data_IF_068879479657
#
_entry.id   IF_068879479657
#
_cell.length_a   1.000
_cell.length_b   1.000
_cell.length_c   1.000
_cell.angle_alpha   90.00
_cell.angle_beta   90.00
_cell.angle_gamma   90.00
#
_symmetry.space_group_name_H-M   'P 1'
#
loop_
_entity.id
_entity.type
_entity.pdbx_description
1 polymer ?
#
# COMPACT_ATOMS: atom_id res chain seq x y z
N UNK A 1 9.13 -39.38 -10.99
CA UNK A 1 8.90 -38.28 -9.96
C UNK A 1 7.94 -37.42 -10.35
N UNK A 2 6.88 -37.49 -9.84
CA UNK A 2 5.62 -36.69 -10.00
C UNK A 2 6.03 -35.06 -9.36
N UNK A 3 6.38 -34.16 -10.48
CA UNK A 3 6.59 -32.98 -10.68
C UNK A 3 5.85 -32.20 -9.04
N UNK A 4 6.40 -31.56 -8.15
CA UNK A 4 5.79 -31.23 -7.28
C UNK A 4 4.76 -30.23 -7.95
N UNK A 5 3.59 -30.04 -8.12
CA UNK A 5 2.58 -28.80 -8.15
C UNK A 5 3.07 -27.56 -7.13
N UNK A 6 3.92 -26.64 -8.12
CA UNK A 6 4.76 -25.71 -7.79
C UNK A 6 3.30 -24.65 -7.61
N UNK A 7 2.31 -24.74 -7.71
CA UNK A 7 1.19 -23.80 -7.53
C UNK A 7 0.14 -24.43 -6.14
N UNK A 8 0.64 -25.33 -5.74
CA UNK A 8 0.25 -26.01 -4.67
C UNK A 8 0.43 -26.08 -3.43
N UNK A 9 0.04 -25.42 -2.78
CA UNK A 9 0.58 -25.37 -1.23
C UNK A 9 -0.89 -25.66 -0.18
N UNK A 10 -0.59 -26.76 0.49
CA UNK A 10 -1.59 -27.10 1.22
C UNK A 10 -2.26 -26.20 2.08
N UNK A 11 -1.59 -25.15 3.09
CA UNK A 11 -1.70 -24.19 4.07
C UNK A 11 -2.84 -23.34 3.49
N UNK A 12 -2.78 -22.96 1.77
CA UNK A 12 -3.45 -21.77 1.17
C UNK A 12 -4.85 -22.36 1.16
N UNK A 13 -5.45 -20.81 1.52
CA UNK A 13 -7.12 -20.57 1.64
C UNK A 13 -7.50 -20.29 -0.17
N UNK A 14 -8.73 -20.19 0.32
CA UNK A 14 -8.81 -20.37 -1.43
C UNK A 14 -8.88 -19.17 -2.41
N UNK A 15 -8.33 -18.09 -1.56
CA UNK A 15 -8.30 -17.32 -2.11
C UNK A 15 -6.65 -16.91 -2.55
N UNK A 16 -5.82 -17.65 -1.34
CA UNK A 16 -4.40 -17.48 -2.18
C UNK A 16 -3.63 -18.52 -2.79
N UNK A 17 -4.82 -19.62 -3.04
CA UNK A 17 -4.66 -21.08 -3.99
C UNK A 17 -4.84 -20.25 -5.54
N UNK A 18 -6.00 -19.18 -5.84
CA UNK A 18 -6.35 -18.78 -7.02
C UNK A 18 -5.24 -18.23 -7.18
N UNK A 19 -4.70 -16.94 -6.53
CA UNK A 19 -3.84 -15.82 -6.87
C UNK A 19 -2.82 -16.36 -7.39
N UNK A 20 -1.99 -17.43 -6.36
CA UNK A 20 -0.91 -18.49 -6.27
C UNK A 20 -0.86 -19.02 -7.57
N UNK A 21 -1.99 -19.53 -8.33
CA UNK A 21 -2.28 -19.88 -9.80
C UNK A 21 -2.51 -18.91 -10.97
N UNK A 22 -2.98 -17.95 -10.82
CA UNK A 22 -3.23 -16.34 -11.18
C UNK A 22 -1.20 -15.94 -11.10
N UNK A 23 -0.86 -15.69 -10.45
CA UNK A 23 0.69 -15.58 -10.72
C UNK A 23 1.70 -16.61 -10.98
N UNK A 24 1.79 -17.47 -11.04
CA UNK A 24 2.53 -18.97 -11.54
C UNK A 24 2.20 -19.17 -13.15
N UNK A 25 0.68 -18.54 -13.05
CA UNK A 25 0.50 -18.72 -14.99
C UNK A 25 0.91 -17.38 -15.40
N UNK A 26 0.81 -16.27 -14.49
CA UNK A 26 2.03 -15.33 -15.21
C UNK A 26 3.16 -14.95 -15.50
N UNK A 27 3.78 -15.48 -14.65
CA UNK A 27 4.95 -16.09 -14.80
C UNK A 27 5.57 -16.66 -15.64
N UNK A 28 4.87 -18.16 -15.60
CA UNK A 28 4.91 -19.19 -16.89
C UNK A 28 4.70 -18.80 -18.16
N UNK A 29 3.75 -17.73 -18.72
CA UNK A 29 3.25 -17.66 -19.86
C UNK A 29 3.07 -16.66 -20.55
N UNK A 30 3.53 -15.41 -19.43
CA UNK A 30 3.70 -14.01 -19.73
C UNK A 30 5.24 -13.83 -19.74
N UNK A 31 5.82 -14.09 -18.93
CA UNK A 31 7.51 -13.66 -18.05
C UNK A 31 8.16 -15.00 -18.98
N UNK A 32 7.95 -15.73 -19.47
CA UNK A 32 8.36 -17.17 -20.08
C UNK A 32 9.54 -17.69 -18.79
N UNK A 33 9.36 -17.43 -17.65
CA UNK A 33 10.15 -17.80 -16.55
C UNK A 33 10.10 -18.82 -15.46
N UNK A 34 11.29 -19.55 -15.69
CA UNK A 34 10.86 -20.74 -14.27
C UNK A 34 10.77 -20.29 -12.81
N UNK A 35 10.44 -21.28 -12.13
CA UNK A 35 10.12 -21.05 -11.12
C UNK A 35 11.57 -20.64 -9.88
N UNK A 36 11.12 -19.61 -9.31
CA UNK A 36 12.05 -19.73 -8.03
C UNK A 36 11.87 -20.06 -6.75
N UNK A 37 12.50 -19.87 -5.78
CA UNK A 37 12.44 -20.51 -4.53
C UNK A 37 12.44 -19.45 -3.20
N UNK A 38 11.30 -19.72 -2.12
CA UNK A 38 11.30 -18.78 -1.36
C UNK A 38 12.40 -19.59 -0.51
N UNK A 39 12.32 -18.78 0.96
CA UNK A 39 13.71 -18.78 1.63
C UNK A 39 14.03 -20.04 2.71
N UNK A 40 12.79 -20.57 2.09
CA UNK A 40 13.40 -22.22 2.71
C UNK A 40 14.17 -23.35 1.69
N UNK A 41 14.03 -22.46 0.86
CA UNK A 41 14.57 -23.39 -0.63
C UNK A 41 13.60 -24.06 -1.53
N UNK A 42 12.59 -24.20 -1.30
CA UNK A 42 10.83 -24.51 -1.91
C UNK A 42 10.93 -23.89 -3.06
N UNK A 43 10.78 -24.57 -4.48
CA UNK A 43 10.60 -24.01 -5.76
C UNK A 43 9.01 -23.62 -5.57
N UNK A 44 8.30 -22.88 -5.68
CA UNK A 44 7.44 -22.25 -5.77
C UNK A 44 6.54 -21.60 -7.09
N UNK A 45 5.68 -21.38 -7.65
CA UNK A 45 4.64 -20.91 -8.94
C UNK A 45 4.88 -19.64 -8.67
N UNK A 46 4.44 -18.62 -7.19
CA UNK A 46 5.12 -17.41 -7.44
C UNK A 46 5.83 -16.84 -6.89
N UNK A 47 7.13 -17.28 -6.83
CA UNK A 47 8.51 -16.79 -7.15
C UNK A 47 9.01 -16.83 -7.98
N UNK A 48 9.68 -15.94 -8.88
CA UNK A 48 10.94 -15.36 -9.56
C UNK A 48 11.82 -15.57 -8.92
N UNK A 49 13.18 -16.18 -10.01
CA UNK A 49 14.00 -16.73 -10.01
C UNK A 49 15.11 -14.96 -9.59
N UNK A 50 16.33 -15.35 -8.63
CA UNK A 50 16.73 -14.04 -7.98
C UNK A 50 17.27 -12.90 -9.28
N UNK A 51 17.69 -13.66 -9.89
CA UNK A 51 18.61 -12.94 -11.33
C UNK A 51 17.55 -12.67 -12.09
N UNK A 52 15.79 -12.69 -11.85
CA UNK A 52 15.00 -11.87 -12.79
C UNK A 52 14.57 -11.16 -12.05
N UNK A 53 14.93 -10.87 -10.99
CA UNK A 53 13.77 -9.91 -9.44
C UNK A 53 13.00 -8.51 -10.58
N UNK A 54 14.03 -8.06 -11.84
CA UNK A 54 13.08 -6.86 -12.29
C UNK A 54 11.72 -7.14 -12.63
N UNK A 55 11.43 -8.40 -13.25
CA UNK A 55 10.42 -8.31 -13.67
C UNK A 55 9.21 -8.61 -12.84
N UNK A 56 9.33 -8.66 -11.19
CA UNK A 56 8.77 -8.85 -10.39
C UNK A 56 7.68 -7.33 -10.40
N UNK A 57 7.97 -6.34 -11.41
CA UNK A 57 7.60 -5.19 -11.26
C UNK A 57 6.73 -5.23 -12.76
N UNK A 58 5.76 -4.34 -12.99
CA UNK A 58 4.78 -4.37 -14.03
C UNK A 58 5.69 -3.24 -14.98
N UNK A 59 6.76 -2.39 -14.75
CA UNK A 59 7.61 -1.55 -15.79
C UNK A 59 9.24 -1.13 -15.31
N UNK A 60 9.76 -0.81 -16.01
CA UNK A 60 11.57 -0.59 -15.55
C UNK A 60 11.84 0.13 -14.61
N UNK A 61 11.00 1.20 -14.81
CA UNK A 61 11.30 2.27 -13.89
C UNK A 61 10.55 2.08 -12.04
N UNK A 62 9.31 1.06 -12.23
CA UNK A 62 9.15 0.96 -10.99
C UNK A 62 10.34 -0.25 -10.72
N UNK A 63 11.00 -0.61 -11.17
CA UNK A 63 11.78 -2.27 -10.87
C UNK A 63 13.17 -0.67 -10.01
N UNK A 64 13.59 0.13 -10.94
CA UNK A 64 14.54 1.06 -10.98
C UNK A 64 14.21 1.79 -9.52
N UNK A 65 12.98 2.28 -9.04
CA UNK A 65 12.71 2.85 -8.12
C UNK A 65 12.52 1.55 -6.64
N UNK A 66 11.93 0.71 -7.13
CA UNK A 66 12.32 -0.30 -5.63
C UNK A 66 13.48 -0.78 -5.41
N UNK A 67 14.68 -0.73 -6.17
CA UNK A 67 15.96 -0.96 -6.11
C UNK A 67 16.24 0.09 -5.27
N UNK A 68 16.27 1.70 -5.16
CA UNK A 68 16.82 2.58 -5.01
C UNK A 68 15.79 3.06 -3.90
N UNK A 69 14.77 2.72 -3.69
CA UNK A 69 14.42 2.73 -2.21
C UNK A 69 14.28 1.94 -1.60
N UNK A 70 14.52 0.77 -2.01
CA UNK A 70 14.89 -0.51 -0.73
C UNK A 70 16.37 -0.03 0.23
N UNK A 71 17.23 0.49 -0.75
CA UNK A 71 18.49 0.97 0.27
C UNK A 71 18.05 1.87 0.79
N UNK A 72 17.12 3.41 0.72
CA UNK A 72 16.68 4.40 0.85
C UNK A 72 16.12 3.82 2.47
N UNK A 73 15.28 2.97 2.25
CA UNK A 73 14.49 2.68 3.46
C UNK A 73 15.56 2.30 4.34
N UNK A 74 16.55 1.03 4.23
CA UNK A 74 17.54 0.90 5.07
C UNK A 74 18.32 1.87 5.86
N UNK A 75 18.86 2.60 4.63
CA UNK A 75 19.14 3.70 5.45
C UNK A 75 18.41 4.89 6.38
N UNK A 76 17.31 4.72 6.06
CA UNK A 76 16.17 5.77 7.31
C UNK A 76 15.80 5.07 8.44
N UNK A 77 16.62 3.16 8.47
CA UNK A 77 16.39 2.74 9.98
C UNK A 77 14.90 2.15 9.78
N UNK A 78 14.02 2.35 8.42
CA UNK A 78 12.93 1.38 8.34
C UNK A 78 13.30 -0.29 7.99
N UNK A 79 12.16 -0.94 7.99
CA UNK A 79 12.28 -2.30 7.76
C UNK A 79 11.50 -2.42 6.34
N UNK A 80 12.62 -3.33 5.04
CA UNK A 80 11.90 -3.77 3.97
C UNK A 80 12.85 -5.26 3.62
N UNK A 81 11.78 -6.23 2.97
CA UNK A 81 12.32 -7.40 2.97
C UNK A 81 12.40 -7.55 1.74
N UNK A 82 13.89 -7.60 1.28
CA UNK A 82 14.00 -7.74 -0.18
C UNK A 82 13.80 -9.02 -0.90
N UNK A 83 13.41 -10.30 -0.19
CA UNK A 83 13.55 -11.13 -0.68
C UNK A 83 11.96 -11.11 -1.39
N UNK A 84 11.16 -10.74 -0.47
CA UNK A 84 9.26 -10.49 -0.90
C UNK A 84 9.51 -9.61 -1.75
N UNK A 85 9.79 -8.35 -1.86
CA UNK A 85 9.89 -7.27 -2.51
C UNK A 85 10.76 -8.28 -4.01
N UNK A 86 11.74 -8.41 -4.28
CA UNK A 86 12.26 -8.94 -5.51
C UNK A 86 11.73 -9.73 -6.04
N UNK A 87 11.08 -11.07 -5.29
CA UNK A 87 11.09 -12.37 -5.70
C UNK A 87 9.43 -12.94 -5.56
N UNK A 88 8.88 -12.30 -4.70
CA UNK A 88 7.32 -13.30 -4.29
C UNK A 88 6.63 -12.51 -5.29
N UNK A 89 5.67 -12.94 -6.42
CA UNK A 89 4.66 -12.43 -6.70
C UNK A 89 3.69 -12.17 -5.97
N UNK A 90 3.15 -13.13 -5.41
CA UNK A 90 1.91 -13.04 -4.42
C UNK A 90 1.92 -11.76 -3.49
N UNK A 91 3.26 -11.20 -2.97
CA UNK A 91 3.18 -10.05 -2.08
C UNK A 91 2.41 -8.77 -2.11
N UNK A 92 1.81 -8.34 -1.62
CA UNK A 92 1.52 -6.75 -1.84
C UNK A 92 2.12 -5.48 -1.69
N UNK A 93 3.52 -5.69 -1.50
CA UNK A 93 4.71 -5.02 -1.87
C UNK A 93 5.18 -4.91 -3.02
N UNK A 94 5.79 -5.66 -3.59
CA UNK A 94 5.70 -5.70 -5.13
C UNK A 94 4.77 -4.98 -6.27
N UNK A 95 3.38 -5.22 -5.56
CA UNK A 95 1.94 -4.59 -6.64
C UNK A 95 2.21 -3.13 -5.67
N UNK A 96 2.50 -2.47 -4.87
CA UNK A 96 2.32 -1.37 -4.25
C UNK A 96 3.73 -0.86 -5.12
N UNK A 97 4.72 -0.95 -5.01
CA UNK A 97 5.93 -0.58 -6.27
C UNK A 97 5.28 -0.37 -7.12
N UNK A 98 4.87 -1.80 -8.13
CA UNK A 98 4.42 -1.92 -9.42
C UNK A 98 3.29 -0.50 -9.48
N UNK A 99 2.74 -0.25 -8.87
CA UNK A 99 1.51 0.90 -8.91
C UNK A 99 2.35 2.31 -8.89
N UNK A 100 2.90 2.63 -7.75
CA UNK A 100 3.09 3.36 -6.97
C UNK A 100 4.71 4.31 -8.05
N UNK A 101 5.20 3.31 -8.12
CA UNK A 101 6.42 3.27 -8.67
C UNK A 101 6.27 3.97 -10.19
N UNK A 102 5.65 2.90 -10.66
CA UNK A 102 5.41 3.45 -12.28
C UNK A 102 4.64 5.14 -12.23
N UNK A 103 3.56 5.42 -11.27
CA UNK A 103 3.12 6.70 -11.44
C UNK A 103 3.75 7.41 -11.15
N UNK A 104 5.03 7.05 -10.00
CA UNK A 104 6.06 8.47 -9.54
C UNK A 104 6.92 9.00 -10.77
N UNK A 105 6.66 7.91 -11.67
CA UNK A 105 7.54 8.36 -12.96
C UNK A 105 6.62 9.35 -13.96
N UNK A 106 5.42 8.96 -14.22
CA UNK A 106 4.27 9.41 -14.90
C UNK A 106 3.74 10.47 -14.11
N UNK A 107 3.97 11.10 -13.72
CA UNK A 107 3.31 12.50 -13.21
C UNK A 107 2.28 12.13 -13.35
N UNK A 108 2.26 13.31 -14.54
CA UNK A 108 0.60 13.46 -14.97
C UNK A 108 -0.63 12.67 -15.20
N UNK A 109 0.20 11.46 -15.53
CA UNK A 109 -0.38 10.55 -15.40
C UNK A 109 -1.13 10.12 -14.16
N UNK A 110 -0.64 9.92 -13.03
CA UNK A 110 -0.78 10.04 -11.89
C UNK A 110 -1.61 10.82 -11.36
N UNK A 111 -2.05 12.13 -11.39
CA UNK A 111 -2.79 13.12 -11.47
C UNK A 111 -3.97 12.88 -11.73
N UNK A 112 -4.39 12.55 -13.20
CA UNK A 112 -5.73 12.12 -13.84
C UNK A 112 -5.58 10.85 -13.27
N UNK A 113 -5.27 9.17 -12.89
CA UNK A 113 -5.78 8.68 -12.30
C UNK A 113 -6.03 8.72 -10.59
N UNK A 114 -5.14 9.49 -10.15
CA UNK A 114 -5.56 9.91 -8.46
C UNK A 114 -7.21 10.64 -8.07
N UNK A 115 -6.96 11.79 -9.49
CA UNK A 115 -8.14 12.66 -9.36
C UNK A 115 -9.46 11.43 -9.79
N UNK A 116 -9.48 10.85 -10.39
CA UNK A 116 -10.44 9.63 -10.44
C UNK A 116 -10.75 8.81 -9.79
N UNK A 117 -10.05 8.36 -9.07
CA UNK A 117 -9.96 7.49 -7.62
C UNK A 117 -10.60 7.89 -6.93
N UNK A 118 -9.87 9.32 -6.44
CA UNK A 118 -10.56 9.77 -5.04
C UNK A 118 -11.36 10.90 -5.35
N UNK A 119 -12.18 10.66 -6.94
CA UNK A 119 -13.40 11.81 -7.17
C UNK A 119 -12.88 13.44 -6.19
N UNK A 120 -11.77 13.77 -6.85
CA UNK A 120 -11.65 15.24 -6.60
C UNK A 120 -10.23 15.78 -7.71
N UNK A 121 -10.75 17.16 -8.21
CA UNK A 121 -9.46 17.36 -8.76
C UNK A 121 -8.37 17.69 -8.64
N UNK A 122 -7.56 17.22 -8.76
CA UNK A 122 -5.95 17.32 -7.81
C UNK A 122 -5.12 18.07 -9.29
N UNK A 123 -4.39 19.15 -9.28
CA UNK A 123 -3.97 19.79 -10.10
C UNK A 123 -2.51 19.20 -10.32
N UNK A 124 -1.73 18.85 -9.11
CA UNK A 124 -0.41 18.68 -9.41
C UNK A 124 0.09 17.88 -8.36
N UNK A 125 1.04 16.80 -7.95
CA UNK A 125 2.21 16.89 -7.33
C UNK A 125 3.08 17.13 -6.45
N UNK A 126 3.02 17.35 -5.58
CA UNK A 126 4.00 18.50 -4.85
C UNK A 126 4.81 17.96 -4.37
N UNK A 127 6.13 18.21 -3.60
CA UNK A 127 7.34 18.22 -2.97
C UNK A 127 6.80 18.70 -1.55
N UNK A 128 6.66 18.14 -0.26
CA UNK A 128 6.62 18.20 1.20
C UNK A 128 7.16 17.61 2.00
N UNK A 129 7.85 18.93 2.76
CA UNK A 129 8.58 18.62 3.77
C UNK A 129 7.83 18.10 5.20
N UNK A 130 8.27 16.70 5.93
CA UNK A 130 7.99 16.05 7.23
C UNK A 130 8.75 16.20 8.19
N UNK A 131 9.06 17.15 8.96
CA UNK A 131 10.58 16.78 9.88
C UNK A 131 11.44 17.37 8.59
N UNK A 132 12.06 16.05 9.00
CA UNK A 132 13.75 15.84 7.88
C UNK A 132 13.62 14.82 7.23
N UNK A 133 12.14 14.23 6.58
CA UNK A 133 11.71 13.78 5.54
C UNK A 133 11.15 14.26 4.53
N UNK A 134 10.79 14.02 3.42
CA UNK A 134 10.19 14.77 2.32
C UNK A 134 9.62 13.80 1.80
N UNK A 135 8.36 14.03 0.68
CA UNK A 135 7.64 13.46 0.14
C UNK A 135 7.51 14.35 -1.39
N UNK A 136 8.66 13.79 -2.25
CA UNK A 136 8.60 13.94 -3.40
C UNK A 136 7.21 13.76 -4.47
N UNK A 137 5.82 14.08 -4.39
CA UNK A 137 4.73 13.99 -5.24
C UNK A 137 4.61 12.35 -4.48
N UNK A 138 5.62 11.43 -5.06
CA UNK A 138 5.22 9.61 -4.77
C UNK A 138 5.92 9.03 -3.67
N UNK A 139 6.15 8.45 -3.05
CA UNK A 139 6.95 7.87 -2.21
C UNK A 139 6.48 6.37 -1.71
N UNK A 140 7.11 5.18 -1.79
CA UNK A 140 6.67 3.70 -1.42
C UNK A 140 7.36 3.37 -0.08
N UNK A 141 6.68 2.61 0.82
CA UNK A 141 7.83 2.29 2.31
C UNK A 141 8.23 3.39 2.83
N UNK A 142 7.23 4.72 2.90
CA UNK A 142 7.42 5.71 3.12
C UNK A 142 7.15 5.76 5.05
N UNK A 143 8.11 6.24 5.86
CA UNK A 143 7.77 6.68 7.06
C UNK A 143 8.08 7.80 8.11
N UNK A 144 7.08 8.71 8.63
CA UNK A 144 7.73 10.14 9.46
C UNK A 144 8.63 9.85 10.40
N UNK A 145 9.45 10.92 11.19
CA UNK A 145 9.70 10.35 12.34
C UNK A 145 9.64 9.90 13.45
N UNK A 146 9.67 8.89 13.87
CA UNK A 146 8.63 7.79 15.12
C UNK A 146 8.35 8.53 15.68
N UNK A 147 9.82 9.54 16.70
CA UNK A 147 9.40 10.03 17.87
C UNK A 147 8.45 11.34 17.81
N UNK A 148 8.54 11.96 17.12
CA UNK A 148 7.41 13.02 16.58
C UNK A 148 5.91 12.74 15.31
N UNK A 149 5.57 11.75 15.55
CA UNK A 149 4.27 10.97 15.39
C UNK A 149 4.00 10.13 16.50
N UNK A 150 4.08 8.50 15.99
CA UNK A 150 2.44 7.74 16.54
C UNK A 150 4.08 6.99 17.56
N UNK A 151 5.59 7.26 17.52
CA UNK A 151 6.43 6.45 18.15
C UNK A 151 6.48 5.22 18.21
N UNK A 152 6.34 4.60 17.16
CA UNK A 152 6.46 3.01 16.57
C UNK A 152 7.13 2.84 15.24
N UNK A 153 6.78 1.62 14.39
CA UNK A 153 7.76 1.40 13.15
C UNK A 153 6.45 1.66 12.52
N UNK A 154 5.16 2.09 11.84
CA UNK A 154 4.63 2.01 11.20
C UNK A 154 4.93 2.74 9.46
N UNK A 155 4.94 2.47 8.48
CA UNK A 155 4.73 3.35 7.47
C UNK A 155 3.95 2.57 6.50
N UNK A 156 3.95 4.24 5.33
CA UNK A 156 2.79 3.28 4.27
C UNK A 156 3.54 2.58 2.95
N UNK A 157 2.51 1.92 2.87
CA UNK A 157 3.04 1.29 1.51
C UNK A 157 3.02 1.99 0.57
N UNK A 158 2.77 3.11 0.34
CA UNK A 158 2.77 4.37 -0.36
C UNK A 158 2.49 5.67 0.08
N UNK A 159 3.07 6.67 0.47
CA UNK A 159 2.05 8.00 0.19
C UNK A 159 2.60 8.80 -0.95
N UNK A 160 1.48 9.98 -0.67
CA UNK A 160 1.24 11.03 -2.53
C UNK A 160 1.10 12.35 -1.31
N UNK A 161 1.93 13.23 -1.95
CA UNK A 161 1.45 15.01 -1.37
C UNK A 161 1.17 15.43 -2.57
N UNK A 162 -0.06 16.16 -2.82
CA UNK A 162 -0.62 16.83 -3.80
C UNK A 162 -1.35 18.30 -3.42
N UNK A 163 -1.32 18.81 -4.72
CA UNK A 163 -2.47 20.09 -4.72
C UNK A 163 -3.30 19.69 -5.48
N UNK A 164 -4.52 20.25 -4.65
CA UNK A 164 -5.59 20.70 -5.33
C UNK A 164 -5.98 22.10 -6.29
N UNK A 165 -7.18 21.56 -7.18
CA UNK A 165 -7.20 22.80 -8.41
C UNK A 165 -7.83 24.27 -7.43
N UNK A 166 -8.18 23.43 -6.19
CA UNK A 166 -8.52 25.30 -5.46
C UNK A 166 -7.44 25.64 -4.36
N UNK A 167 -5.88 24.88 -4.85
CA UNK A 167 -4.94 25.05 -4.06
C UNK A 167 -4.70 24.94 -2.65
N UNK A 168 -5.71 23.65 -1.95
CA UNK A 168 -5.55 22.90 -0.95
C UNK A 168 -4.82 22.27 -1.16
N UNK A 169 -4.11 21.32 -0.16
CA UNK A 169 -3.26 20.49 -0.16
C UNK A 169 -4.01 19.25 0.33
N UNK A 170 -3.16 18.16 -0.78
CA UNK A 170 -3.67 16.90 -0.14
C UNK A 170 -2.83 15.54 0.16
N UNK A 171 -2.94 14.99 1.18
CA UNK A 171 -2.29 13.72 1.49
C UNK A 171 -2.86 12.52 1.69
N UNK A 172 -2.46 11.79 1.04
CA UNK A 172 -3.11 10.72 0.35
C UNK A 172 -1.81 9.23 0.83
N UNK A 173 -2.24 8.41 1.56
CA UNK A 173 -1.57 7.30 2.53
C UNK A 173 -2.51 6.14 1.87
N UNK A 174 -1.66 5.41 1.70
CA UNK A 174 -1.81 3.91 1.00
C UNK A 174 -1.42 3.11 1.88
N UNK A 175 -2.41 1.79 2.21
CA UNK A 175 -2.38 0.42 2.66
C UNK A 175 -2.78 -0.25 1.24
N UNK A 176 -1.89 -1.24 0.91
CA UNK A 176 -1.91 -2.08 -0.33
C UNK A 176 -2.37 -3.61 0.39
N UNK A 177 -3.48 -4.84 -0.07
CA UNK A 177 -3.37 -5.62 -0.22
C UNK A 177 -3.26 -6.58 -1.08
N UNK A 178 -2.70 -8.14 -1.11
CA UNK A 178 -3.32 -8.95 -2.11
C UNK A 178 -3.73 -10.40 -1.63
N UNK A 179 -2.99 -10.79 -1.36
CA UNK A 179 -3.60 -11.98 -0.57
C UNK A 179 -3.17 -11.91 1.05
N UNK A 180 -2.24 -11.01 1.18
CA UNK A 180 -1.64 -10.81 2.54
C UNK A 180 -2.77 -10.29 3.17
N UNK A 181 -3.18 -10.35 4.56
CA UNK A 181 -4.34 -10.06 5.55
C UNK A 181 -3.38 -8.59 6.73
N UNK A 182 -4.58 -8.20 7.43
CA UNK A 182 -4.13 -7.39 8.13
C UNK A 182 -3.46 -8.21 9.36
N UNK A 183 -2.07 -7.27 9.80
CA UNK A 183 -1.47 -7.77 11.22
C UNK A 183 -2.32 -8.51 11.97
N UNK A 184 -2.47 -9.56 12.88
CA UNK A 184 -2.84 -10.09 14.18
C UNK A 184 -1.81 -9.28 15.02
N UNK A 185 -1.54 -8.23 15.10
CA UNK A 185 -0.56 -7.53 16.03
C UNK A 185 -0.84 -7.87 17.55
N UNK A 186 0.09 -8.54 18.17
CA UNK A 186 0.18 -9.25 19.55
C UNK A 186 -0.89 -7.65 20.62
N UNK A 187 -1.31 -8.25 21.54
CA UNK A 187 -1.82 -7.40 22.24
C UNK A 187 -0.67 -6.54 23.30
N UNK A 188 -0.80 -5.15 23.67
CA UNK A 188 0.52 -4.79 24.16
C UNK A 188 -0.77 -3.64 25.26
N UNK A 189 -0.54 -3.39 26.06
CA UNK A 189 -1.20 -2.75 27.15
C UNK A 189 -0.70 -1.05 27.50
N UNK A 190 0.46 -1.42 26.61
CA UNK A 190 1.32 0.37 26.36
C UNK A 190 0.76 1.01 25.19
N UNK A 191 1.01 -0.06 24.25
CA UNK A 191 0.88 0.53 22.96
C UNK A 191 -1.06 0.24 22.61
N UNK A 192 -1.60 0.06 23.56
CA UNK A 192 -3.03 0.57 23.19
C UNK A 192 -3.48 1.78 24.43
N UNK A 193 -2.92 1.98 25.29
CA UNK A 193 -3.23 3.24 25.88
C UNK A 193 -2.63 4.10 25.53
N UNK A 194 -1.83 4.02 24.48
CA UNK A 194 -1.09 5.23 23.25
C UNK A 194 -2.34 5.01 22.45
N UNK A 195 -2.80 4.05 21.07
CA UNK A 195 -3.51 4.65 20.18
C UNK A 195 -4.69 4.88 20.55
N UNK A 196 -5.45 4.73 21.77
CA UNK A 196 -6.49 5.08 22.81
C UNK A 196 -6.08 6.26 22.70
N UNK A 197 -5.35 7.16 23.73
CA UNK A 197 -4.72 8.68 23.78
C UNK A 197 -4.83 9.52 21.99
N UNK A 198 -4.57 8.53 21.35
CA UNK A 198 -5.14 9.30 19.93
C UNK A 198 -5.90 9.25 19.13
N UNK A 199 -6.64 8.19 19.44
CA UNK A 199 -8.26 7.91 18.73
C UNK A 199 -8.75 9.29 19.45
N UNK A 200 -8.44 9.28 20.50
CA UNK A 200 -9.95 10.84 21.40
C UNK A 200 -9.00 12.08 20.96
N UNK A 201 -7.94 12.12 20.70
CA UNK A 201 -6.91 13.91 20.92
C UNK A 201 -6.92 13.82 19.36
N UNK A 202 -7.69 13.09 18.19
CA UNK A 202 -7.52 12.97 16.97
C UNK A 202 -8.99 13.16 16.40
N UNK A 203 -9.99 12.99 17.51
CA UNK A 203 -11.52 13.08 16.82
C UNK A 203 -12.32 12.36 16.66
N UNK A 204 -11.90 10.98 17.37
CA UNK A 204 -12.50 9.70 16.98
C UNK A 204 -13.65 9.77 18.08
N UNK A 205 -14.60 8.98 17.53
CA UNK A 205 -15.70 8.89 18.53
C UNK A 205 -15.66 8.42 19.62
N UNK A 206 -15.76 8.48 20.74
CA UNK A 206 -15.97 7.71 22.03
C UNK A 206 -16.02 6.48 21.71
N UNK A 207 -15.07 5.95 22.24
CA UNK A 207 -14.89 4.12 22.45
C UNK A 207 -14.59 2.91 21.04
N UNK A 208 -13.71 4.55 20.25
CA UNK A 208 -13.49 3.78 18.72
C UNK A 208 -12.44 2.93 19.01
N UNK A 209 -11.30 2.97 19.96
CA UNK A 209 -10.19 2.50 20.21
C UNK A 209 -10.59 0.57 20.86
N UNK A 210 -11.75 0.63 21.36
CA UNK A 210 -12.52 -0.64 22.35
C UNK A 210 -12.80 -1.86 21.03
N UNK A 211 -13.39 -0.86 19.86
CA UNK A 211 -13.89 -1.31 18.88
C UNK A 211 -13.32 -1.56 17.87
N UNK A 212 -11.88 -0.51 17.65
CA UNK A 212 -11.25 -0.90 16.22
C UNK A 212 -9.58 -1.51 16.81
N UNK A 213 -9.40 -1.51 17.99
CA UNK A 213 -8.43 -1.41 18.56
C UNK A 213 -7.94 -3.25 18.16
N UNK A 214 -8.55 -4.22 17.52
CA UNK A 214 -8.21 -5.55 17.52
C UNK A 214 -8.01 -5.58 15.85
N UNK A 215 -7.77 -7.04 15.79
CA UNK A 215 -8.04 -7.58 14.29
C UNK A 215 -9.39 -7.31 13.76
N UNK A 216 -9.68 -7.12 12.91
CA UNK A 216 -8.81 -7.50 11.60
C UNK A 216 -8.50 -5.62 11.33
N UNK A 217 -9.18 -4.37 11.94
CA UNK A 217 -9.10 -3.00 12.28
C UNK A 217 -7.70 -2.42 12.81
N UNK A 218 -6.72 -2.87 13.58
CA UNK A 218 -6.37 -2.83 14.10
C UNK A 218 -5.04 -2.22 13.67
N UNK A 219 -4.34 -2.98 12.72
CA UNK A 219 -3.33 -2.31 11.71
C UNK A 219 -3.41 -1.08 10.50
N UNK A 220 -4.83 -1.10 10.14
CA UNK A 220 -5.43 -0.17 9.38
C UNK A 220 -5.65 0.88 10.32
N UNK A 221 -6.51 0.53 11.85
CA UNK A 221 -5.68 2.12 12.64
C UNK A 221 -4.76 3.09 13.04
N UNK A 222 -3.69 1.84 12.86
CA UNK A 222 -2.27 2.55 13.35
C UNK A 222 -2.22 3.45 11.71
N UNK A 223 -2.98 2.93 10.48
CA UNK A 223 -1.89 4.01 9.32
C UNK A 223 -3.19 5.49 9.25
N UNK A 224 -3.76 4.84 10.00
CA UNK A 224 -5.09 6.30 9.87
C UNK A 224 -5.31 7.14 10.85
N UNK A 225 -4.49 6.93 11.75
CA UNK A 225 -3.61 7.53 13.31
C UNK A 225 -1.93 8.27 12.71
N UNK A 226 -1.64 7.35 11.80
CA UNK A 226 -0.22 7.92 11.46
C UNK A 226 -0.48 9.15 10.12
N UNK A 227 -1.50 8.71 9.49
CA UNK A 227 -1.71 9.59 8.59
C UNK A 227 -2.69 11.27 8.96
N UNK A 228 -3.19 10.94 9.90
CA UNK A 228 -4.05 12.42 10.54
C UNK A 228 -2.50 13.04 11.47
N UNK A 229 -1.38 12.01 11.88
CA UNK A 229 -0.38 12.82 12.44
C UNK A 229 0.41 13.36 11.52
N UNK A 230 0.66 13.36 10.74
CA UNK A 230 1.39 13.83 9.26
C UNK A 230 0.53 14.93 9.28
N UNK A 231 -0.35 14.76 8.67
CA UNK A 231 -1.56 15.86 8.45
C UNK A 231 -1.58 17.05 9.45
N UNK A 232 -1.25 16.89 10.30
CA UNK A 232 -1.24 17.63 11.37
C UNK A 232 0.03 18.57 11.92
N UNK A 233 1.13 17.49 11.14
CA UNK A 233 2.43 18.28 11.58
C UNK A 233 2.97 17.58 12.73
N UNK A 234 2.82 16.47 12.93
CA UNK A 234 3.08 15.29 14.54
C UNK A 234 3.22 16.05 15.17
N UNK A 235 4.41 16.28 16.61
CA UNK A 235 4.20 16.71 17.88
C UNK A 235 4.03 18.56 17.78
N UNK A 236 4.15 18.78 16.74
CA UNK A 236 4.24 20.13 16.38
C UNK A 236 2.77 20.51 16.24
N UNK A 237 2.02 20.08 16.09
CA UNK A 237 0.13 20.53 15.61
C UNK A 237 0.64 21.82 15.10
N UNK A 238 1.09 21.99 14.36
CA UNK A 238 1.34 22.32 12.65
C UNK A 238 0.98 21.52 11.72
N UNK A 239 -0.15 22.71 10.98
CA UNK A 239 -1.09 20.97 9.89
C UNK A 239 -0.32 21.54 8.75
N UNK A 240 0.34 20.30 8.08
CA UNK A 240 1.43 20.01 7.16
C UNK A 240 0.23 20.25 5.95
N UNK A 241 -0.99 19.48 5.98
CA UNK A 241 -1.80 19.34 4.97
C UNK A 241 -3.22 19.65 5.18
N UNK A 242 -3.96 20.61 4.09
CA UNK A 242 -5.44 20.91 4.66
C UNK A 242 -5.81 19.43 4.30
N UNK A 243 -5.87 18.77 3.87
CA UNK A 243 -6.58 17.26 3.84
C UNK A 243 -5.75 16.14 3.69
N UNK A 244 -6.41 15.07 4.40
CA UNK A 244 -5.78 13.66 4.56
C UNK A 244 -6.56 12.58 4.05
N UNK A 245 -6.39 11.67 4.07
CA UNK A 245 -7.18 10.42 3.30
C UNK A 245 -6.08 9.13 2.96
N UNK A 246 -6.88 7.73 3.71
CA UNK A 246 -6.32 6.71 4.35
C UNK A 246 -7.02 5.87 2.81
N UNK A 247 -6.15 5.09 1.94
CA UNK A 247 -6.62 4.20 0.87
C UNK A 247 -6.35 3.23 1.05
N UNK A 248 -7.32 1.95 1.41
CA UNK A 248 -7.01 0.54 1.21
C UNK A 248 -6.98 0.35 -0.38
N UNK A 249 -6.01 -0.50 -0.94
CA UNK A 249 -6.02 -0.80 -2.38
C UNK A 249 -5.80 -1.93 -1.88
N UNK A 250 -6.75 -2.82 -2.18
CA UNK A 250 -6.99 -4.16 -2.35
C UNK A 250 -8.16 -4.91 -3.23
N UNK A 251 -7.94 -6.12 -3.38
CA UNK A 251 -8.44 -7.04 -4.31
C UNK A 251 -10.06 -6.85 -4.39
N UNK A 252 -11.27 -6.80 -5.24
CA UNK A 252 -12.15 -6.17 -5.73
C UNK A 252 -13.33 -7.16 -4.23
N UNK A 253 -13.13 -7.62 -4.34
CA UNK A 253 -13.72 -9.29 -3.70
C UNK A 253 -12.70 -9.27 -2.03
N UNK A 254 -12.10 -8.66 -1.45
CA UNK A 254 -11.51 -8.11 -0.32
C UNK A 254 -12.57 -7.68 0.87
N UNK A 255 -12.96 -8.89 0.90
CA UNK A 255 -14.64 -8.17 1.83
C UNK A 255 -14.13 -7.61 3.59
N UNK A 256 -13.25 -8.25 3.82
CA UNK A 256 -12.21 -8.36 5.22
C UNK A 256 -11.74 -6.66 5.16
N UNK A 257 -10.87 -6.27 3.92
CA UNK A 257 -10.44 -5.28 3.84
C UNK A 257 -11.44 -4.27 4.22
N UNK A 258 -12.41 -4.40 3.09
CA UNK A 258 -13.67 -3.39 2.84
C UNK A 258 -14.36 -2.84 4.26
N UNK A 259 -15.06 -4.13 4.89
CA UNK A 259 -15.21 -4.05 6.34
C UNK A 259 -14.75 -3.46 7.33
N UNK A 260 -13.26 -3.32 7.41
CA UNK A 260 -12.42 -2.85 8.24
C UNK A 260 -12.32 -1.09 7.78
N UNK A 261 -12.19 -0.69 6.36
CA UNK A 261 -12.62 0.74 5.98
C UNK A 261 -14.04 1.29 7.01
N UNK A 262 -15.13 0.25 6.23
CA UNK A 262 -16.15 1.07 6.74
C UNK A 262 -16.49 0.98 8.00
N UNK A 263 -15.99 0.25 9.52
CA UNK A 263 -15.67 0.10 10.11
C UNK A 263 -15.00 2.01 10.79
N UNK A 264 -13.85 1.74 10.33
CA UNK A 264 -13.35 2.70 10.83
C UNK A 264 -13.53 4.23 10.08
N UNK A 265 -13.86 4.82 9.02
CA UNK A 265 -14.94 5.66 8.84
C UNK A 265 -16.39 5.68 9.42
N UNK A 266 -17.08 4.98 9.18
CA UNK A 266 -18.18 4.92 10.72
C UNK A 266 -17.51 5.32 12.26
N UNK A 267 -16.76 5.18 12.81
CA UNK A 267 -15.77 6.07 14.01
C UNK A 267 -15.43 7.19 14.17
N UNK A 268 -14.80 7.62 12.67
CA UNK A 268 -14.15 8.57 12.40
C UNK A 268 -14.91 10.09 13.25
N UNK A 269 -16.01 10.03 13.89
CA UNK A 269 -15.79 11.14 14.62
C UNK A 269 -16.14 12.36 13.74
N UNK A 270 -14.84 13.28 14.53
CA UNK A 270 -14.82 14.88 14.10
C UNK A 270 -12.85 14.63 13.48
N UNK A 271 -12.68 13.26 13.42
CA UNK A 271 -11.73 13.82 12.74
C UNK A 271 -11.68 13.93 11.51
N UNK A 272 -10.46 14.92 10.89
CA UNK A 272 -10.57 15.52 9.53
C UNK A 272 -10.08 14.50 8.38
N UNK A 273 -9.39 13.49 8.79
CA UNK A 273 -8.94 12.21 7.61
C UNK A 273 -9.92 11.05 7.28
N UNK A 274 -10.14 10.91 5.93
CA UNK A 274 -11.04 10.24 5.71
C UNK A 274 -10.39 8.75 5.14
N UNK A 275 -11.17 7.71 5.30
CA UNK A 275 -11.01 6.38 4.63
C UNK A 275 -11.73 5.51 3.85
N UNK A 276 -10.94 5.23 3.11
CA UNK A 276 -11.50 4.48 1.68
C UNK A 276 -11.13 3.48 1.42
N UNK A 277 -11.89 2.72 0.46
CA UNK A 277 -11.66 1.21 0.05
C UNK A 277 -11.09 1.49 -1.52
N UNK A 278 -10.52 1.38 -1.99
CA UNK A 278 -10.10 1.32 -3.85
C UNK A 278 -9.96 -0.41 -4.10
N UNK A 279 -10.55 -0.79 -5.26
CA UNK A 279 -10.61 -1.95 -5.71
C UNK A 279 -9.31 -1.95 -6.90
N UNK A 280 -8.55 -3.02 -6.97
CA UNK A 280 -7.61 -3.02 -8.19
C UNK A 280 -8.42 -3.32 -9.41
N UNK A 281 -9.60 -3.85 -10.11
CA UNK A 281 -10.46 -3.27 -10.83
C UNK A 281 -10.86 -2.20 -11.16
N UNK A 282 -10.99 -0.98 -9.86
CA UNK A 282 -11.39 0.19 -10.00
C UNK A 282 -10.19 1.25 -10.33
N UNK A 283 -8.84 0.71 -9.72
CA UNK A 283 -7.91 1.09 -10.28
C UNK A 283 -7.31 0.75 -11.78
N UNK A 284 -7.34 -0.20 -12.18
CA UNK A 284 -7.19 -0.77 -13.85
C UNK A 284 -8.03 0.47 -14.46
N UNK A 285 -9.31 0.32 -14.06
CA UNK A 285 -10.54 1.02 -14.71
C UNK A 285 -10.31 2.36 -15.39
N UNK A 286 -9.96 3.23 -13.39
CA UNK A 286 -9.47 4.52 -14.04
C UNK A 286 -7.89 4.63 -14.31
N UNK A 287 -7.20 3.58 -14.85
CA UNK A 287 -5.74 3.61 -15.62
C UNK A 287 -6.44 3.60 -17.20
N UNK A 288 -7.09 2.55 -17.55
CA UNK A 288 -7.77 2.56 -18.97
C UNK A 288 -8.23 4.12 -19.47
N UNK A 289 -8.75 4.83 -18.67
CA UNK A 289 -9.28 6.15 -18.97
C UNK A 289 -7.95 7.27 -19.28
N UNK A 290 -6.53 6.65 -19.09
CA UNK A 290 -5.33 7.47 -19.11
C UNK A 290 -4.53 7.03 -20.24
N UNK A 291 -4.38 7.41 -21.15
CA UNK A 291 -3.90 6.99 -22.46
C UNK A 291 -2.35 6.57 -22.53
N UNK A 292 -1.59 6.76 -21.91
CA UNK A 292 -0.36 6.58 -21.68
C UNK A 292 -0.30 5.78 -20.74
N UNK A 293 -1.22 5.44 -19.84
CA UNK A 293 -1.56 4.05 -19.08
C UNK A 293 -1.87 2.58 -19.53
N UNK A 294 -2.26 2.70 -20.83
CA UNK A 294 -2.80 1.65 -21.49
C UNK A 294 -2.39 0.01 -21.29
N UNK A 295 -0.84 0.31 -21.81
CA UNK A 295 -0.09 -0.77 -21.62
C UNK A 295 -0.03 -1.43 -20.34
N UNK A 296 0.21 -0.28 -18.86
CA UNK A 296 0.40 -0.80 -17.69
C UNK A 296 -0.87 -1.62 -17.52
N UNK A 297 -2.15 -0.40 -17.64
CA UNK A 297 -3.00 -1.49 -17.00
C UNK A 297 -3.46 -2.69 -17.82
N UNK A 298 -3.34 -2.97 -19.00
CA UNK A 298 -3.90 -4.35 -19.28
C UNK A 298 -2.44 -5.18 -18.73
N UNK A 299 -1.44 -5.06 -18.75
CA UNK A 299 -0.41 -6.09 -17.84
C UNK A 299 -1.21 -6.36 -16.32
N UNK A 300 -1.38 -5.46 -15.61
CA UNK A 300 -2.01 -4.93 -14.44
C UNK A 300 -3.05 -5.85 -14.01
N UNK A 301 -4.03 -5.50 -15.25
CA UNK A 301 -5.31 -6.68 -15.28
C UNK A 301 -5.10 -8.07 -15.22
N UNK A 302 -4.16 -8.58 -16.39
CA UNK A 302 -3.87 -9.52 -16.69
C UNK A 302 -3.34 -10.37 -14.98
N UNK A 303 -2.44 -9.79 -14.59
CA UNK A 303 -1.59 -10.03 -13.67
C UNK A 303 -2.38 -10.20 -12.10
N UNK A 304 -3.51 -8.70 -11.65
CA UNK A 304 -3.79 -9.03 -10.60
C UNK A 304 -5.44 -9.00 -10.86
N UNK A 305 -6.06 -8.74 -11.75
CA UNK A 305 -7.07 -8.94 -11.43
C UNK A 305 -8.06 -10.16 -11.76
N UNK A 306 -7.40 -10.58 -13.17
CA UNK A 306 -8.15 -11.94 -14.11
C UNK A 306 -8.43 -11.41 -15.24
N UNK A 307 -8.62 -10.48 -15.44
CA UNK A 307 -9.25 -9.87 -16.75
C UNK A 307 -7.79 -10.08 -17.94
#
# INVERSE_FOLDING_TARGET
>A
MTTADIAHVASDNAITRRERRRQSQFRGQVLGLPAGTDRSGRTLGNYLPAEHWRRNFLSEEAAEYAERRAEAVQAEGGQLEKTRLFTNMLSSMPLAFSVFGHLRTHRDAAVRVLSDLLDVEIAELVPVRVGHRAIDGIECEWAPERRKHLDDRSAFDAVVSTRLADGRTLLVAVETKYVDNFSRDPENADADRKYDRFCRQFGMAEGAFERLGRFPTRQLLRNVLLTESVRRGGATGSPIFDQAVTVVLARDDDTTARAAVDALDADRGDMPTTVRFIGHGELASAADRVPELAAWSRDFRRRYVGE
#
